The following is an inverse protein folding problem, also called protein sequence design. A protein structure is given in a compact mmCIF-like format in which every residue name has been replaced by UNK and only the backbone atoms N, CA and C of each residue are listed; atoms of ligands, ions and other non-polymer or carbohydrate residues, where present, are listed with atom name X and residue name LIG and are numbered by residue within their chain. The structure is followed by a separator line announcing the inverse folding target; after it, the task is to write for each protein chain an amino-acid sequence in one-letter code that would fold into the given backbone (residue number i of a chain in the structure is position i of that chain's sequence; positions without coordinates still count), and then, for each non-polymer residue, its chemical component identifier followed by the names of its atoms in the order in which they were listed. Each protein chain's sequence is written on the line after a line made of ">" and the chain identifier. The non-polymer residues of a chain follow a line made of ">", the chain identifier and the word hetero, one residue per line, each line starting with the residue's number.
data_IF_309949742554
#
_entry.id   IF_309949742554
#
_cell.length_a   1.000
_cell.length_b   1.000
_cell.length_c   1.000
_cell.angle_alpha   90.00
_cell.angle_beta   90.00
_cell.angle_gamma   90.00
#
_symmetry.space_group_name_H-M   'P 1'
#
loop_
_entity.id
_entity.type
_entity.pdbx_description
1 polymer ?
#
# COMPACT_ATOMS: atom_id res chain seq x y z
N UNK A 1 -3.71 5.58 19.01
CA UNK A 1 -3.19 6.86 19.21
C UNK A 1 -2.63 7.02 20.19
N UNK A 2 -1.31 8.16 20.07
CA UNK A 2 -1.07 7.93 21.42
C UNK A 2 -1.30 9.49 22.44
N UNK A 3 -1.31 9.40 23.27
CA UNK A 3 -2.01 10.46 24.08
C UNK A 3 -0.25 10.90 24.65
N UNK A 4 -0.43 12.14 24.61
CA UNK A 4 0.92 13.25 25.05
C UNK A 4 0.53 14.18 25.56
N UNK A 5 1.35 15.08 26.47
CA UNK A 5 0.38 16.40 27.24
C UNK A 5 0.28 17.27 26.27
N UNK A 6 1.19 17.32 25.18
CA UNK A 6 1.11 19.01 24.23
C UNK A 6 -0.74 17.94 23.10
N UNK A 7 -1.01 17.04 23.32
CA UNK A 7 -2.26 16.39 22.56
C UNK A 7 -1.95 15.34 21.87
N UNK A 8 -2.77 14.68 21.04
CA UNK A 8 -2.77 13.48 20.35
C UNK A 8 -2.07 13.12 19.05
N UNK A 9 -1.29 12.16 19.23
CA UNK A 9 -0.52 11.62 18.24
C UNK A 9 -0.96 10.46 17.44
N UNK A 10 -0.73 10.35 15.90
CA UNK A 10 -0.92 8.88 15.50
C UNK A 10 -0.03 7.88 16.73
N UNK A 11 -0.42 7.19 16.51
CA UNK A 11 0.34 5.81 16.72
C UNK A 11 1.14 5.22 15.21
N UNK A 12 2.30 4.97 15.53
CA UNK A 12 2.54 3.56 14.40
C UNK A 12 1.41 2.59 13.63
N UNK A 13 1.66 2.57 12.83
CA UNK A 13 0.76 1.26 11.85
C UNK A 13 0.89 0.24 12.13
N UNK A 14 0.07 -0.57 12.78
CA UNK A 14 0.10 -2.00 13.23
C UNK A 14 -1.08 -2.95 12.42
N UNK A 15 -0.73 -4.20 12.44
CA UNK A 15 -1.77 -5.53 11.86
C UNK A 15 -1.79 -4.82 10.18
N UNK A 16 -0.64 -4.82 9.68
CA UNK A 16 -0.17 -5.01 8.39
C UNK A 16 -0.48 -6.42 7.75
N UNK A 17 -1.29 -6.75 6.97
CA UNK A 17 -1.56 -7.91 6.39
C UNK A 17 -1.59 -7.49 5.02
N UNK A 18 -0.90 -8.29 4.17
CA UNK A 18 -1.58 -8.04 2.45
C UNK A 18 -2.20 -9.46 2.50
N UNK A 19 -4.11 -8.76 2.73
CA UNK A 19 -4.99 -9.99 1.97
C UNK A 19 -5.40 -10.22 0.98
N UNK A 20 -4.55 -9.81 -0.10
CA UNK A 20 -4.52 -10.11 -1.61
C UNK A 20 -3.51 -11.36 -1.87
N UNK A 21 -2.84 -11.80 -1.01
CA UNK A 21 -2.17 -13.02 -1.27
C UNK A 21 -3.30 -14.19 -0.50
N UNK A 22 -4.43 -14.13 -0.37
CA UNK A 22 -5.09 -15.17 0.20
C UNK A 22 -6.84 -14.78 -0.49
N UNK A 23 -6.71 -15.62 -1.61
CA UNK A 23 -7.72 -15.44 -2.24
C UNK A 23 -8.79 -15.60 -1.66
N UNK A 24 -9.51 -16.15 -0.30
CA UNK A 24 -10.39 -16.41 0.29
C UNK A 24 -11.19 -15.26 0.78
N UNK A 25 -10.51 -14.26 1.12
CA UNK A 25 -10.87 -12.72 1.59
C UNK A 25 -11.04 -11.76 1.20
N UNK A 26 -12.05 -11.07 1.71
CA UNK A 26 -12.57 -9.65 0.70
C UNK A 26 -11.30 -8.97 0.27
N UNK A 27 -11.14 -8.46 -0.85
CA UNK A 27 -10.44 -7.87 -1.77
C UNK A 27 -10.82 -6.22 -2.30
N UNK A 28 -11.64 -5.56 -1.09
CA UNK A 28 -11.80 -4.52 -1.12
C UNK A 28 -11.27 -3.49 -0.35
N UNK A 29 -11.19 -2.24 -0.03
CA UNK A 29 -10.79 -1.21 0.99
C UNK A 29 -11.62 -1.26 2.15
N UNK A 30 -11.03 -1.22 3.75
CA UNK A 30 -12.03 -1.03 4.52
C UNK A 30 -12.13 0.53 5.18
N UNK A 31 -11.43 1.31 4.01
CA UNK A 31 -11.89 2.54 4.14
C UNK A 31 -12.02 3.30 2.94
N UNK A 32 -13.29 4.20 2.29
CA UNK A 32 -13.43 4.74 1.31
C UNK A 32 -12.55 6.01 0.69
N UNK A 33 -12.29 5.62 -0.67
CA UNK A 33 -11.17 6.40 -1.32
C UNK A 33 -12.59 7.19 -2.55
N UNK A 34 -12.11 8.52 -2.07
CA UNK A 34 -13.19 9.11 -3.11
C UNK A 34 -14.60 8.96 -3.14
N UNK A 35 -15.15 9.20 -1.45
CA UNK A 35 -16.14 8.36 -1.10
C UNK A 35 -16.84 7.18 -1.22
N UNK A 36 -16.26 6.32 -2.09
CA UNK A 36 -16.84 4.48 -1.53
C UNK A 36 -15.64 3.75 -1.62
N UNK A 37 -15.65 2.42 -1.30
CA UNK A 37 -15.16 1.32 -1.23
C UNK A 37 -14.84 1.11 -2.56
N UNK A 38 -12.98 0.27 -3.24
CA UNK A 38 -12.75 -0.14 -4.03
C UNK A 38 -12.39 -1.29 -3.92
N UNK A 39 -12.10 -1.81 -4.67
CA UNK A 39 -11.43 -3.09 -4.90
C UNK A 39 -10.04 -2.84 -4.86
N UNK A 40 -9.42 -3.69 -4.26
CA UNK A 40 -7.62 -3.02 -4.23
C UNK A 40 -7.18 -3.31 -5.52
N UNK A 41 -7.73 -3.95 -6.96
CA UNK A 41 -7.17 -4.53 -8.38
C UNK A 41 -7.37 -3.11 -8.85
N UNK A 42 -8.17 -2.34 -8.33
CA UNK A 42 -8.97 -0.72 -9.42
C UNK A 42 -8.26 0.16 -8.82
N UNK A 43 -7.25 0.16 -7.74
CA UNK A 43 -6.63 1.25 -7.44
C UNK A 43 -5.40 1.33 -7.79
N UNK A 44 -5.30 2.76 -8.61
CA UNK A 44 -4.22 3.12 -9.46
C UNK A 44 -3.25 4.89 -8.97
N UNK A 45 -2.51 5.08 -9.89
CA UNK A 45 -1.88 6.37 -9.26
C UNK A 45 -2.66 7.27 -9.10
N UNK A 46 -4.20 7.70 -10.50
CA UNK A 46 -4.85 8.72 -10.29
C UNK A 46 -5.67 8.86 -9.12
N UNK A 47 -5.98 7.55 -8.88
CA UNK A 47 -7.13 7.73 -7.90
C UNK A 47 -6.23 7.78 -6.40
N UNK A 48 -5.29 7.63 -6.01
CA UNK A 48 -4.14 8.08 -5.27
C UNK A 48 -4.10 9.02 -5.33
N UNK A 49 -3.95 9.71 -5.69
CA UNK A 49 -3.45 10.89 -6.56
C UNK A 49 -4.53 11.72 -5.92
N UNK A 50 -5.32 11.98 -6.35
CA UNK A 50 -6.82 12.62 -6.85
C UNK A 50 -7.12 12.56 -5.07
N UNK A 51 -6.82 10.97 -4.44
CA UNK A 51 -7.62 11.21 -2.78
C UNK A 51 -6.75 11.94 -1.88
N UNK A 52 -5.22 12.28 -1.96
CA UNK A 52 -4.41 13.21 -1.39
C UNK A 52 -4.95 14.53 -1.64
N UNK A 53 -5.62 15.19 -2.76
CA UNK A 53 -5.83 16.58 -3.71
C UNK A 53 -7.70 16.73 -2.76
N UNK A 54 -8.31 15.85 -2.93
CA UNK A 54 -9.33 15.32 -2.01
C UNK A 54 -9.76 16.01 -0.40
N UNK A 55 -8.78 15.22 0.88
CA UNK A 55 -8.63 15.48 1.70
C UNK A 55 -7.42 16.51 1.96
N UNK A 56 -7.40 17.89 0.97
CA UNK A 56 -6.53 18.94 1.11
C UNK A 56 -5.24 18.82 1.34
N UNK A 57 -4.27 17.64 0.91
CA UNK A 57 -3.04 17.53 0.93
C UNK A 57 -2.81 18.50 -0.01
N UNK A 58 -1.45 19.92 -0.17
CA UNK A 58 -0.63 19.57 -1.06
C UNK A 58 -0.48 19.18 -2.07
N UNK A 59 -0.58 19.25 -3.63
CA UNK A 59 0.03 18.27 -4.63
C UNK A 59 1.43 18.09 -4.51
N UNK A 60 2.38 19.07 -4.04
CA UNK A 60 3.58 18.55 -4.12
C UNK A 60 4.10 17.85 -2.81
N UNK A 61 3.16 17.91 -1.64
CA UNK A 61 3.38 16.71 -1.21
C UNK A 61 2.67 15.20 -1.25
N UNK A 62 1.89 15.39 -1.45
CA UNK A 62 1.23 14.04 -2.80
C UNK A 62 2.04 13.48 -3.41
N UNK A 63 3.12 14.12 -4.12
CA UNK A 63 3.82 13.99 -5.42
C UNK A 63 5.29 13.09 -4.92
N UNK A 64 5.46 13.90 -3.72
CA UNK A 64 6.77 13.81 -2.90
C UNK A 64 6.41 12.49 -1.97
N UNK A 65 5.54 12.29 -1.29
CA UNK A 65 5.17 10.96 -0.86
C UNK A 65 4.90 9.74 -1.51
N UNK A 66 4.87 9.90 -2.58
CA UNK A 66 4.38 8.99 -3.56
C UNK A 66 5.79 8.25 -4.41
N UNK A 67 6.40 9.06 -4.58
CA UNK A 67 7.81 9.14 -4.90
C UNK A 67 8.80 8.81 -3.60
N UNK A 68 8.68 9.01 -2.67
CA UNK A 68 9.12 7.82 -1.96
C UNK A 68 9.25 6.56 -1.22
N UNK A 69 7.84 6.69 -1.31
CA UNK A 69 7.28 5.46 -1.24
C UNK A 69 7.46 4.46 -2.44
N UNK A 70 7.40 4.83 -3.59
CA UNK A 70 7.84 3.86 -4.61
C UNK A 70 9.54 3.92 -4.60
N UNK A 71 10.72 4.97 -4.23
CA UNK A 71 11.66 4.70 -3.67
C UNK A 71 12.06 3.36 -3.03
N UNK A 72 11.55 3.35 -2.04
CA UNK A 72 11.62 2.57 -0.76
C UNK A 72 10.87 1.05 -0.74
N UNK A 73 10.00 0.94 -1.60
CA UNK A 73 9.70 -0.37 -2.44
C UNK A 73 10.92 -0.62 -3.17
N UNK A 74 10.91 -0.15 -4.39
CA UNK A 74 12.66 -0.46 -5.73
C UNK A 74 14.00 -0.86 -4.36
N UNK A 75 13.74 -0.42 -3.19
CA UNK A 75 15.00 -0.44 -2.23
C UNK A 75 14.63 -1.13 -1.11
N UNK A 76 13.47 -2.23 -1.42
CA UNK A 76 13.06 -2.95 -0.06
C UNK A 76 13.80 -4.56 0.02
N UNK A 77 14.87 -4.57 1.11
CA UNK A 77 15.50 -6.27 0.79
C UNK A 77 14.92 -7.45 1.43
N UNK A 78 13.48 -6.28 2.21
CA UNK A 78 12.20 -7.52 2.72
C UNK A 78 11.25 -8.27 1.67
N UNK A 79 11.96 -7.95 0.33
CA UNK A 79 11.13 -8.76 -1.02
C UNK A 79 12.16 -9.56 -1.67
N UNK A 80 13.33 -9.39 -1.21
CA UNK A 80 14.60 -10.28 -2.02
C UNK A 80 14.51 -11.84 -1.24
N UNK A 81 13.62 -12.66 -1.88
CA UNK A 81 13.75 -14.13 -1.29
C UNK A 81 14.82 -14.71 -1.92
N UNK A 82 15.65 -15.69 -1.85
CA UNK A 82 16.88 -16.46 -2.16
C UNK A 82 16.17 -17.40 -3.59
N UNK A 83 17.19 -17.96 -4.06
CA UNK A 83 16.67 -19.01 -5.28
C UNK A 83 16.22 -20.08 -4.19
N UNK A 84 14.95 -20.42 -4.09
CA UNK A 84 14.02 -21.89 -3.77
C UNK A 84 13.03 -22.13 -3.92
N UNK A 85 12.62 -22.58 -5.30
CA UNK A 85 11.45 -22.49 -6.06
C UNK A 85 10.83 -24.08 -5.83
N UNK A 86 10.36 -24.20 -4.50
CA UNK A 86 9.79 -25.76 -4.60
C UNK A 86 8.16 -24.82 -5.27
N UNK A 87 7.57 -25.74 -5.88
CA UNK A 87 6.00 -25.59 -6.64
C UNK A 87 5.34 -25.22 -5.54
N UNK A 88 5.25 -24.02 -5.26
CA UNK A 88 3.37 -23.63 -4.77
C UNK A 88 4.27 -22.80 -3.04
N UNK A 89 5.69 -22.40 -3.47
CA UNK A 89 5.95 -21.10 -2.49
C UNK A 89 5.23 -19.96 -2.32
N UNK A 90 4.92 -19.65 -1.29
CA UNK A 90 3.99 -18.71 -1.30
C UNK A 90 4.85 -17.40 -1.06
N UNK A 91 5.94 -17.37 -1.29
CA UNK A 91 7.00 -15.71 -0.98
C UNK A 91 7.26 -15.54 -2.09
N UNK A 92 7.02 -16.45 -3.62
CA UNK A 92 6.77 -16.09 -4.63
C UNK A 92 5.14 -15.09 -5.04
N UNK A 93 4.11 -16.51 -4.70
CA UNK A 93 2.80 -14.96 -4.67
C UNK A 93 2.63 -14.51 -4.05
N UNK A 94 3.29 -13.85 -2.63
CA UNK A 94 2.93 -12.79 -2.36
C UNK A 94 4.23 -11.86 -2.70
N UNK A 95 5.37 -12.16 -2.77
CA UNK A 95 6.52 -10.62 -3.91
C UNK A 95 4.97 -10.47 -5.32
N UNK A 96 4.62 -11.53 -5.96
CA UNK A 96 4.32 -11.14 -7.18
C UNK A 96 2.79 -10.34 -7.46
N UNK A 97 2.05 -10.61 -6.12
CA UNK A 97 1.07 -9.90 -5.64
C UNK A 97 1.45 -8.47 -5.25
N UNK A 98 2.35 -8.40 -4.80
CA UNK A 98 2.84 -7.14 -4.32
C UNK A 98 3.38 -6.40 -5.32
N UNK A 99 4.56 -6.64 -6.21
CA UNK A 99 4.71 -5.92 -7.57
C UNK A 99 3.89 -5.45 -8.29
N UNK A 100 2.66 -6.22 -8.70
CA UNK A 100 1.64 -6.20 -9.44
C UNK A 100 1.14 -4.94 -9.05
N UNK A 101 0.69 -4.89 -7.83
CA UNK A 101 -0.42 -3.36 -7.32
C UNK A 101 0.96 -2.44 -6.92
N UNK A 102 1.58 -2.79 -6.55
CA UNK A 102 2.78 -1.52 -6.35
C UNK A 102 2.85 -0.64 -8.14
N UNK A 103 3.16 -1.51 -9.37
CA UNK A 103 3.91 -1.05 -9.99
C UNK A 103 2.11 -0.40 -10.56
N UNK A 104 1.33 0.01 -10.68
CA UNK A 104 0.09 -0.02 -10.94
C UNK A 104 -0.09 2.00 -10.01
N UNK A 105 0.80 1.89 -9.00
CA UNK A 105 0.11 3.38 -7.84
C UNK A 105 1.86 3.94 -8.03
N UNK A 106 3.07 3.15 -8.32
CA UNK A 106 4.54 3.91 -8.47
C UNK A 106 5.34 3.96 -9.53
N UNK A 107 4.67 3.45 -10.80
CA UNK A 107 5.19 3.65 -11.93
C UNK A 107 3.88 4.41 -12.39
#
# INVERSE_FOLDING_TARGET
>A
MLERPEGLRLSPAYDLINTLAYPVYDRITALSIGGRKREFDTVDRKIVEQFGLDIGLPRAAVERTLAALGKGLATARTLAFGDKVQPDDFRETYRNVIQGHAQRIFT
#
